data_IF_265701758124
#
_entry.id   IF_265701758124
#
_cell.length_a   1.000
_cell.length_b   1.000
_cell.length_c   1.000
_cell.angle_alpha   90.00
_cell.angle_beta   90.00
_cell.angle_gamma   90.00
#
_symmetry.space_group_name_H-M   'P 1'
#
loop_
_entity.id
_entity.type
_entity.pdbx_description
1 polymer ?
#
# COMPACT_ATOMS: atom_id res chain seq x y z
N UNK A 1 -2.55 6.57 -4.38
CA UNK A 1 -4.19 6.85 -5.57
C UNK A 1 -5.20 6.97 -4.88
N UNK A 2 -5.93 8.19 -5.04
CA UNK A 2 -7.21 8.34 -4.65
C UNK A 2 -8.49 7.78 -5.43
N UNK A 3 -9.29 6.85 -5.27
CA UNK A 3 -10.63 6.26 -6.38
C UNK A 3 -11.66 7.17 -5.51
N UNK A 4 -12.22 7.99 -6.16
CA UNK A 4 -13.82 8.62 -6.37
C UNK A 4 -14.47 8.43 -7.02
N UNK A 5 -15.67 7.89 -6.55
CA UNK A 5 -16.59 7.03 -7.31
C UNK A 5 -18.00 8.22 -7.03
N UNK A 6 -18.22 9.17 -8.16
CA UNK A 6 -19.44 10.08 -8.66
C UNK A 6 -20.46 9.45 -9.02
N UNK A 7 -21.89 9.86 -8.88
CA UNK A 7 -23.36 9.38 -9.42
C UNK A 7 -22.76 9.87 -10.72
N UNK A 8 -23.80 9.32 -11.61
CA UNK A 8 -24.05 9.83 -12.97
C UNK A 8 -25.39 9.93 -13.40
N UNK A 9 -26.16 10.33 -14.32
CA UNK A 9 -27.28 10.08 -14.77
C UNK A 9 -28.02 8.90 -15.37
N UNK A 10 -28.83 8.41 -14.70
CA UNK A 10 -29.66 6.69 -15.22
C UNK A 10 -28.62 5.60 -14.43
N UNK A 11 -28.64 5.45 -13.47
CA UNK A 11 -27.58 3.90 -12.75
C UNK A 11 -26.54 3.98 -13.67
N UNK A 12 -25.83 4.96 -13.54
CA UNK A 12 -24.44 4.81 -14.04
C UNK A 12 -23.44 6.00 -13.01
N UNK A 13 -21.99 5.65 -12.88
CA UNK A 13 -21.85 6.12 -11.89
C UNK A 13 -20.24 6.68 -12.49
N UNK A 14 -19.54 7.72 -12.44
CA UNK A 14 -17.97 7.75 -12.91
C UNK A 14 -17.17 7.32 -11.77
N UNK A 15 -16.32 6.90 -12.40
CA UNK A 15 -14.59 6.95 -11.22
C UNK A 15 -13.62 7.74 -11.63
N UNK A 16 -13.83 8.28 -11.05
CA UNK A 16 -12.30 9.01 -10.87
C UNK A 16 -10.69 8.44 -10.05
N UNK A 17 -10.06 7.90 -10.88
CA UNK A 17 -8.40 7.87 -10.28
C UNK A 17 -7.61 9.35 -10.28
N UNK A 18 -7.42 9.79 -8.68
CA UNK A 18 -6.74 10.91 -8.96
C UNK A 18 -5.02 10.62 -7.79
N UNK A 19 -4.19 11.63 -8.94
CA UNK A 19 -2.87 10.77 -8.73
C UNK A 19 -2.25 11.95 -8.31
N UNK A 20 -1.21 12.05 -6.95
CA UNK A 20 -0.36 12.65 -6.27
C UNK A 20 0.43 13.69 -7.38
N UNK A 21 0.84 14.33 -7.59
CA UNK A 21 1.98 14.85 -8.93
C UNK A 21 3.36 15.39 -8.05
N UNK A 22 2.97 15.56 -6.86
CA UNK A 22 4.10 16.23 -6.37
C UNK A 22 4.71 15.33 -5.14
N UNK A 23 4.06 14.46 -4.73
CA UNK A 23 4.23 13.67 -3.86
C UNK A 23 3.08 12.26 -4.27
N UNK A 24 3.94 11.51 -5.14
CA UNK A 24 3.01 10.13 -5.86
C UNK A 24 2.98 9.39 -4.42
N UNK A 25 2.30 8.50 -4.46
CA UNK A 25 1.57 7.53 -3.32
C UNK A 25 2.91 6.05 -4.18
N UNK A 26 3.42 5.33 -3.35
CA UNK A 26 3.92 4.27 -3.26
C UNK A 26 3.08 3.42 -4.22
N UNK A 27 2.17 3.19 -4.81
CA UNK A 27 1.42 2.10 -5.26
C UNK A 27 0.80 2.43 -6.39
N UNK A 28 0.79 4.27 -6.92
CA UNK A 28 1.03 4.59 -8.04
C UNK A 28 0.84 4.49 -9.07
N UNK A 29 2.86 3.92 -9.17
CA UNK A 29 3.34 3.06 -10.23
C UNK A 29 2.62 2.05 -10.94
N UNK A 30 2.50 0.89 -9.89
CA UNK A 30 1.87 -0.47 -9.80
C UNK A 30 0.20 -0.37 -10.31
N UNK A 31 -0.37 1.18 -10.18
CA UNK A 31 -1.45 1.01 -10.74
C UNK A 31 -1.83 1.59 -12.05
N UNK A 32 -0.48 2.18 -12.46
CA UNK A 32 -0.84 2.66 -13.79
C UNK A 32 -0.13 1.22 -14.82
N UNK A 33 0.77 0.95 -14.55
CA UNK A 33 0.68 -0.53 -15.04
C UNK A 33 -0.02 -1.25 -15.27
N UNK A 34 -1.16 -1.70 -14.46
CA UNK A 34 -2.23 -2.34 -13.75
C UNK A 34 -3.35 -2.08 -14.85
N UNK A 35 -3.56 -0.54 -15.19
CA UNK A 35 -4.15 0.25 -16.11
C UNK A 35 -3.48 -0.41 -17.70
N UNK A 36 -2.23 0.15 -18.29
CA UNK A 36 -1.72 0.00 -19.19
C UNK A 36 -2.01 -1.56 -19.46
N UNK A 37 -1.12 -2.46 -18.43
CA UNK A 37 -2.07 -3.93 -19.09
C UNK A 37 -3.12 -4.67 -19.36
N UNK A 38 -4.09 -3.82 -18.84
CA UNK A 38 -5.38 -4.22 -19.00
C UNK A 38 -5.99 -2.97 -20.23
N UNK A 39 -5.27 -2.81 -20.82
CA UNK A 39 -5.53 -1.64 -21.89
C UNK A 39 -7.21 -0.72 -21.83
N UNK A 40 -6.79 -0.38 -20.32
CA UNK A 40 -7.43 0.91 -19.48
C UNK A 40 -7.63 2.31 -19.54
N UNK A 41 -8.30 2.55 -20.59
CA UNK A 41 -7.70 4.45 -20.82
C UNK A 41 -9.09 5.02 -20.54
N UNK A 42 -8.26 6.35 -19.69
CA UNK A 42 -9.45 7.19 -19.12
C UNK A 42 -10.48 7.85 -20.61
N UNK A 43 -11.28 8.30 -20.21
CA UNK A 43 -12.08 8.66 -21.35
C UNK A 43 -11.55 10.37 -21.12
N UNK A 44 -11.32 11.08 -19.92
CA UNK A 44 -11.00 12.15 -19.69
C UNK A 44 -9.73 12.37 -18.85
N UNK A 45 -8.79 13.17 -19.25
CA UNK A 45 -7.60 13.36 -18.16
C UNK A 45 -7.02 14.77 -17.79
N UNK A 46 -6.38 15.07 -16.88
CA UNK A 46 -6.80 16.67 -16.68
C UNK A 46 -5.53 16.87 -15.55
N UNK A 47 -4.72 17.59 -15.77
CA UNK A 47 -4.14 18.16 -14.07
C UNK A 47 -4.78 19.33 -13.30
N UNK A 48 -4.88 19.51 -12.36
CA UNK A 48 -5.11 20.56 -11.50
C UNK A 48 -4.69 20.23 -9.74
N UNK A 49 -5.61 21.12 -9.29
CA UNK A 49 -5.80 21.22 -7.73
C UNK A 49 -6.91 20.09 -7.06
N UNK A 50 -6.22 19.07 -6.06
CA UNK A 50 -6.99 18.64 -5.48
C UNK A 50 -7.05 18.30 -4.06
N UNK A 51 -7.46 18.66 -2.76
CA UNK A 51 -7.27 18.72 -1.82
C UNK A 51 -5.98 19.77 -1.38
N UNK A 52 -5.75 20.88 -2.09
CA UNK A 52 -4.41 21.80 -2.33
C UNK A 52 -3.20 21.10 -2.45
N UNK A 53 -3.21 19.71 -3.51
CA UNK A 53 -1.82 19.27 -4.27
C UNK A 53 -2.62 19.07 -5.48
N UNK A 54 -0.91 19.81 -6.12
CA UNK A 54 -1.19 19.23 -7.57
C UNK A 54 -1.27 17.94 -7.89
N UNK A 55 -2.34 17.30 -8.90
CA UNK A 55 -2.66 16.09 -8.87
C UNK A 55 -3.42 15.87 -10.26
N UNK A 56 -3.24 14.46 -11.10
CA UNK A 56 -3.67 13.97 -12.26
C UNK A 56 -5.16 13.82 -11.66
N UNK A 57 -5.86 13.73 -12.22
CA UNK A 57 -7.28 12.87 -12.53
C UNK A 57 -7.49 12.52 -13.51
N UNK A 58 -7.87 11.38 -13.70
CA UNK A 58 -8.11 9.96 -14.77
C UNK A 58 -9.51 9.40 -14.39
N UNK A 59 -10.91 10.45 -15.54
CA UNK A 59 -11.83 10.13 -15.50
C UNK A 59 -12.42 8.56 -16.23
N UNK A 60 -13.04 7.71 -15.55
CA UNK A 60 -13.71 6.49 -16.94
C UNK A 60 -14.74 6.20 -15.96
N UNK A 61 -15.89 5.55 -16.86
CA UNK A 61 -17.40 5.17 -17.13
C UNK A 61 -17.53 3.88 -16.05
N UNK A 62 -18.24 3.94 -14.86
CA UNK A 62 -18.49 2.81 -14.15
C UNK A 62 -18.63 1.47 -14.27
N UNK A 63 -19.39 1.40 -15.80
CA UNK A 63 -19.66 -0.08 -16.09
C UNK A 63 -17.73 -0.23 -17.15
N UNK A 64 -17.19 0.69 -16.86
CA UNK A 64 -15.61 -0.09 -17.42
C UNK A 64 -14.86 -0.45 -16.45
N UNK A 65 -14.42 0.67 -15.78
CA UNK A 65 -13.50 0.77 -14.56
C UNK A 65 -14.56 0.13 -12.91
N UNK A 66 -15.49 -0.03 -13.35
CA UNK A 66 -15.62 -1.09 -11.68
C UNK A 66 -16.02 -2.06 -11.73
N UNK A 67 -15.31 -3.05 -12.77
CA UNK A 67 -14.80 -4.53 -12.58
C UNK A 67 -13.55 -4.17 -12.41
N UNK A 68 -12.66 -3.52 -12.05
CA UNK A 68 -11.03 -3.36 -11.97
C UNK A 68 -11.02 -2.53 -10.95
N UNK A 69 -11.96 -1.79 -10.09
CA UNK A 69 -11.58 -1.28 -8.56
C UNK A 69 -11.38 -2.52 -7.68
N UNK A 70 -11.85 -3.44 -7.38
CA UNK A 70 -11.52 -4.84 -6.54
C UNK A 70 -9.88 -4.65 -6.69
N UNK A 71 -9.69 -5.43 -8.20
CA UNK A 71 -7.87 -5.84 -8.21
C UNK A 71 -7.39 -4.34 -7.90
N UNK A 72 -8.05 -3.14 -8.31
CA UNK A 72 -6.91 -1.84 -7.49
C UNK A 72 -6.95 -1.97 -6.42
N UNK A 73 -8.07 -1.87 -5.59
CA UNK A 73 -8.21 -2.17 -4.31
C UNK A 73 -7.18 -3.06 -3.54
N UNK A 74 -6.76 -4.09 -3.91
CA UNK A 74 -6.08 -5.31 -3.69
C UNK A 74 -4.46 -4.61 -3.78
N UNK A 75 -4.14 -3.81 -4.45
CA UNK A 75 -3.08 -3.27 -4.72
C UNK A 75 -2.45 -2.27 -3.97
N UNK A 76 -3.66 -1.22 -3.79
CA UNK A 76 -3.73 -0.20 -2.37
C UNK A 76 -3.39 -0.82 -1.23
N UNK A 77 -4.85 -2.24 -1.20
CA UNK A 77 -4.05 -2.44 0.29
C UNK A 77 -2.95 -3.26 0.29
N UNK A 78 -2.17 -4.02 -0.13
CA UNK A 78 -1.19 -4.34 -0.22
C UNK A 78 0.38 -3.81 -0.20
N UNK A 79 0.18 -2.36 -0.44
CA UNK A 79 0.76 -1.74 -0.01
C UNK A 79 0.46 -1.02 1.39
N UNK A 80 -0.66 -0.64 1.79
CA UNK A 80 -0.59 -0.20 3.34
C UNK A 80 -0.78 -1.41 4.33
N UNK A 81 -0.95 -2.43 3.65
CA UNK A 81 -0.60 -4.02 4.29
C UNK A 81 1.09 -3.96 4.91
N UNK A 82 1.90 -3.68 3.88
CA UNK A 82 3.41 -3.11 4.01
C UNK A 82 4.13 -2.50 4.67
N UNK A 83 3.54 -1.36 5.21
CA UNK A 83 3.47 0.11 5.30
C UNK A 83 3.32 -0.45 6.80
N UNK A 84 2.71 -1.04 7.74
CA UNK A 84 1.79 -1.02 8.85
C UNK A 84 2.70 -1.97 9.52
N UNK A 85 3.35 -3.22 8.38
CA UNK A 85 4.17 -4.16 8.81
C UNK A 85 5.77 -3.76 9.32
N UNK A 86 6.34 -3.10 8.28
CA UNK A 86 7.42 -2.04 8.37
C UNK A 86 7.21 -1.40 9.88
N UNK A 87 6.06 -0.75 10.13
CA UNK A 87 6.42 -0.12 11.10
C UNK A 87 6.00 -0.62 12.82
N UNK A 88 5.73 -2.27 12.33
CA UNK A 88 5.30 -3.25 13.69
C UNK A 88 6.70 -3.45 13.49
N UNK A 89 7.58 -4.14 12.53
CA UNK A 89 8.81 -4.64 12.40
C UNK A 89 9.97 -3.48 13.32
N UNK A 90 10.22 -2.47 12.16
CA UNK A 90 10.76 -1.04 13.31
C UNK A 90 10.50 -1.59 14.71
N UNK A 91 9.49 -1.63 15.28
CA UNK A 91 8.86 -1.22 16.80
C UNK A 91 9.66 -2.61 17.49
N UNK A 92 9.78 -3.32 16.77
CA UNK A 92 10.07 -4.81 17.66
C UNK A 92 11.92 -4.61 17.64
N UNK A 93 12.29 -4.33 16.64
CA UNK A 93 13.74 -3.92 16.68
C UNK A 93 14.10 -3.30 17.88
N UNK A 94 13.14 -1.90 18.18
CA UNK A 94 13.60 -0.96 18.69
C UNK A 94 13.04 -1.33 20.49
N UNK A 95 11.86 -1.60 20.52
CA UNK A 95 11.38 -1.72 21.89
C UNK A 95 11.46 -3.04 22.30
N UNK A 96 12.61 -3.33 22.89
CA UNK A 96 13.07 -4.74 23.36
C UNK A 96 13.96 -4.39 24.76
N UNK A 97 14.21 -5.10 25.69
CA UNK A 97 15.09 -5.58 26.58
C UNK A 97 16.49 -6.20 25.72
N UNK A 98 16.29 -7.05 24.42
CA UNK A 98 17.51 -6.89 23.84
C UNK A 98 17.43 -5.80 22.12
N UNK A 99 17.60 -4.87 21.79
CA UNK A 99 17.07 -4.30 20.97
C UNK A 99 18.24 -4.91 19.82
N UNK A 100 17.69 -5.13 19.00
CA UNK A 100 18.81 -5.32 16.98
C UNK A 100 18.85 -4.31 16.40
N UNK A 101 19.84 -3.78 16.42
CA UNK A 101 20.51 -2.39 15.77
C UNK A 101 21.50 -3.06 14.53
N UNK A 102 20.90 -2.05 13.20
CA UNK A 102 21.46 -2.32 12.22
C UNK A 102 22.42 -0.71 11.91
N UNK A 103 23.76 -0.80 10.85
CA UNK A 103 24.28 0.52 10.81
C UNK A 103 22.59 0.73 9.75
N UNK A 104 22.93 2.02 9.57
CA UNK A 104 21.86 2.96 8.80
C UNK A 104 21.95 2.74 7.43
N UNK A 105 23.51 2.68 7.39
CA UNK A 105 23.25 2.31 5.24
C UNK A 105 22.42 0.83 5.03
N UNK A 106 22.48 -0.30 6.10
CA UNK A 106 21.83 -1.86 5.84
C UNK A 106 20.49 -1.52 6.60
N UNK A 107 20.48 -0.61 7.20
CA UNK A 107 18.59 -0.80 8.02
C UNK A 107 17.65 -1.04 7.33
N UNK A 108 17.55 -0.19 5.55
CA UNK A 108 16.39 0.03 5.00
C UNK A 108 16.02 -1.63 3.83
N UNK A 109 17.50 -1.94 3.83
CA UNK A 109 17.55 -3.57 3.01
C UNK A 109 16.91 -4.65 4.11
N UNK A 110 17.39 -4.30 5.55
CA UNK A 110 17.10 -5.49 6.46
C UNK A 110 15.91 -5.45 6.77
N UNK A 111 15.02 -4.25 6.51
CA UNK A 111 13.63 -4.19 7.17
C UNK A 111 12.96 -4.93 5.41
N UNK A 112 13.78 -4.82 4.37
CA UNK A 112 12.84 -4.83 3.32
C UNK A 112 13.06 -6.91 3.35
N UNK A 113 13.97 -7.51 3.43
CA UNK A 113 14.08 -8.80 3.82
C UNK A 113 13.18 -9.46 4.85
N UNK A 114 13.49 -8.57 5.70
CA UNK A 114 12.71 -8.89 7.19
C UNK A 114 10.76 -8.79 6.42
N UNK A 115 10.37 -7.87 5.63
CA UNK A 115 8.99 -7.77 5.69
C UNK A 115 8.94 -8.89 4.34
N UNK A 116 9.73 -9.01 3.53
CA UNK A 116 9.14 -10.33 2.67
C UNK A 116 9.22 -11.61 3.42
N UNK A 117 9.74 -11.61 4.98
CA UNK A 117 9.46 -12.96 5.60
C UNK A 117 8.09 -12.86 6.31
N UNK A 118 7.65 -11.34 6.49
CA UNK A 118 6.92 -11.55 7.74
C UNK A 118 5.27 -10.31 6.76
N UNK A 119 5.66 -10.73 5.55
CA UNK A 119 4.07 -10.01 5.00
C UNK A 119 3.65 -11.25 4.18
N UNK A 120 2.35 -11.70 5.32
CA UNK A 120 1.82 -12.98 4.87
C UNK A 120 0.68 -13.59 5.73
N UNK A 121 -0.33 -14.20 5.34
CA UNK A 121 -1.35 -14.67 6.05
C UNK A 121 -1.65 -14.09 7.71
N UNK A 122 -0.43 -14.93 7.79
CA UNK A 122 -0.60 -14.95 9.75
C UNK A 122 -0.31 -13.51 10.15
N UNK A 123 0.23 -12.79 9.30
CA UNK A 123 0.68 -11.16 10.01
C UNK A 123 -0.25 -10.44 10.49
N UNK A 124 -1.88 -10.25 9.90
CA UNK A 124 -2.56 -10.18 10.10
C UNK A 124 -3.73 -10.92 11.53
N UNK A 125 -4.01 -10.36 12.44
CA UNK A 125 -5.01 -11.02 13.56
C UNK A 125 -6.35 -10.31 13.18
N UNK A 126 -7.52 -10.36 12.79
CA UNK A 126 -8.49 -10.19 13.26
C UNK A 126 -9.47 -10.24 15.27
N UNK A 127 -9.41 -8.76 15.37
CA UNK A 127 -10.21 -8.95 16.60
C UNK A 127 -10.96 -9.09 17.16
N UNK A 128 -11.95 -9.18 18.21
CA UNK A 128 -13.43 -9.31 18.08
C UNK A 128 -14.09 -8.61 18.07
N UNK A 129 -13.84 -7.04 17.67
CA UNK A 129 -14.96 -6.01 17.32
C UNK A 129 -14.85 -5.84 15.94
N UNK A 130 -13.94 -7.05 14.99
CA UNK A 130 -14.04 -6.91 13.45
C UNK A 130 -12.97 -6.17 12.82
N UNK A 131 -12.20 -5.32 13.65
CA UNK A 131 -10.99 -4.91 13.04
C UNK A 131 -9.53 -5.70 12.99
N UNK A 132 -9.05 -5.43 12.33
CA UNK A 132 -7.43 -6.10 12.36
C UNK A 132 -6.29 -5.78 13.22
N UNK A 133 -5.56 -6.37 13.68
CA UNK A 133 -4.31 -5.73 14.31
C UNK A 133 -3.21 -7.02 13.18
N UNK A 134 -2.14 -5.87 13.70
CA UNK A 134 -0.38 -6.19 13.23
C UNK A 134 -0.27 -7.78 14.51
N UNK A 135 -0.05 -8.76 14.09
CA UNK A 135 -0.03 -9.99 15.01
C UNK A 135 1.62 -10.53 15.04
N UNK A 136 2.88 -9.64 14.68
CA UNK A 136 4.35 -10.07 14.51
C UNK A 136 4.42 -10.67 15.96
N UNK A 137 5.20 -11.87 15.98
CA UNK A 137 6.09 -12.53 17.20
C UNK A 137 7.48 -11.57 17.07
N UNK A 138 7.67 -10.60 18.21
CA UNK A 138 8.90 -9.78 18.68
C UNK A 138 9.92 -10.40 18.33
N UNK A 139 10.02 -11.57 19.20
CA UNK A 139 10.44 -12.35 19.15
C UNK A 139 11.69 -12.92 17.57
N UNK A 140 10.48 -13.61 17.31
CA UNK A 140 10.96 -14.06 16.12
C UNK A 140 11.43 -13.46 14.62
N UNK A 141 10.77 -11.74 15.08
CA UNK A 141 11.45 -11.05 14.16
C UNK A 141 12.73 -10.52 14.53
N UNK A 142 13.13 -10.35 15.37
CA UNK A 142 14.47 -10.05 16.36
C UNK A 142 15.81 -11.16 16.12
N UNK A 143 14.97 -12.46 16.23
CA UNK A 143 15.63 -13.77 15.66
C UNK A 143 16.46 -14.03 14.15
N UNK A 144 15.25 -13.28 12.87
CA UNK A 144 15.46 -13.23 12.15
C UNK A 144 16.54 -12.07 11.34
N UNK A 145 16.04 -10.98 12.52
CA UNK A 145 17.05 -9.44 12.38
C UNK A 145 18.44 -10.15 12.31
N UNK A 146 18.93 -10.86 13.50
CA UNK A 146 20.16 -11.34 14.29
C UNK A 146 20.87 -11.86 13.04
N UNK A 147 20.06 -13.04 12.41
CA UNK A 147 20.39 -13.57 11.45
C UNK A 147 20.50 -12.95 10.07
N UNK A 148 20.38 -11.96 9.82
CA UNK A 148 20.54 -10.55 8.61
C UNK A 148 22.03 -10.51 8.92
N UNK A 149 21.98 -10.03 10.22
CA UNK A 149 23.52 -9.35 10.61
C UNK A 149 24.60 -9.98 10.87
N UNK A 150 24.08 -11.52 11.02
CA UNK A 150 25.32 -13.16 11.02
C UNK A 150 25.72 -13.01 9.78
N UNK A 151 24.98 -13.09 8.95
CA UNK A 151 25.69 -12.67 7.34
C UNK A 151 26.48 -11.77 6.91
#
# INVERSE_FOLDING_TARGET
>A
MIIKVEPADFFMYTVVLIANLEIPDPEDQEIRDYLDANELEPKYRSEGDFEGRHSESMQFGGCYLGKHTGEINLIQQRYVEAEIIVHEINRHLGESDEPVEFPEERLEEAVAELLKNFHNDDAFRKMDDGKYEVALDGEAVREAARSLLAG
#
